data_IF_152657605003
#
_entry.id   IF_152657605003
#
_cell.length_a   1.000
_cell.length_b   1.000
_cell.length_c   1.000
_cell.angle_alpha   90.00
_cell.angle_beta   90.00
_cell.angle_gamma   90.00
#
_symmetry.space_group_name_H-M   'P 1'
#
loop_
_entity.id
_entity.type
_entity.pdbx_description
1 polymer ?
#
# COMPACT_ATOMS: atom_id res chain seq x y z
N UNK A 1 -27.27 13.69 -29.48
CA UNK A 1 -27.36 12.96 -30.49
C UNK A 1 -28.70 11.43 -30.23
N UNK A 2 -29.18 11.47 -31.24
CA UNK A 2 -30.60 10.18 -30.86
C UNK A 2 -29.49 9.01 -30.43
N UNK A 3 -29.39 8.50 -29.33
CA UNK A 3 -28.92 7.18 -28.27
C UNK A 3 -29.09 5.94 -29.86
N UNK A 4 -28.17 5.32 -30.74
CA UNK A 4 -27.89 4.99 -31.64
C UNK A 4 -27.34 3.97 -30.96
N UNK A 5 -28.02 2.94 -30.40
CA UNK A 5 -27.76 1.52 -29.66
C UNK A 5 -26.49 0.63 -30.92
N UNK A 6 -26.36 1.11 -32.14
CA UNK A 6 -25.56 0.79 -32.90
C UNK A 6 -24.66 1.32 -33.49
N UNK A 7 -23.40 0.44 -34.02
CA UNK A 7 -22.28 1.52 -34.04
C UNK A 7 -21.95 0.22 -35.47
N UNK A 8 -21.81 1.06 -36.65
CA UNK A 8 -21.28 1.32 -38.19
C UNK A 8 -19.80 0.80 -37.80
N UNK A 9 -19.63 -0.72 -38.51
CA UNK A 9 -17.98 -0.84 -38.65
C UNK A 9 -17.28 -0.17 -39.56
N UNK A 10 -16.64 0.71 -39.24
CA UNK A 10 -15.64 1.80 -39.91
C UNK A 10 -15.33 0.61 -41.61
N UNK A 11 -15.02 1.26 -42.66
CA UNK A 11 -14.57 0.46 -43.81
C UNK A 11 -15.84 -0.83 -44.12
N UNK A 12 -16.64 -1.00 -43.92
CA UNK A 12 -17.93 -2.03 -43.94
C UNK A 12 -19.24 -1.81 -43.60
N UNK A 13 -20.04 -1.84 -44.83
CA UNK A 13 -21.61 -1.97 -44.09
C UNK A 13 -22.04 -2.80 -43.17
N UNK A 14 -21.23 -3.07 -42.50
CA UNK A 14 -21.97 -3.70 -41.05
C UNK A 14 -22.13 -3.02 -40.22
N UNK A 15 -23.28 -3.18 -39.61
CA UNK A 15 -24.02 -2.38 -38.63
C UNK A 15 -23.38 -3.58 -37.50
N UNK A 16 -23.58 -3.38 -36.43
CA UNK A 16 -23.63 -3.95 -34.78
C UNK A 16 -24.28 -3.50 -34.18
N UNK A 17 -24.70 -4.47 -33.98
CA UNK A 17 -25.93 -3.93 -32.08
C UNK A 17 -24.97 -4.46 -30.94
N UNK A 18 -25.59 -2.95 -30.05
CA UNK A 18 -24.91 -3.55 -28.84
C UNK A 18 -25.24 -4.66 -27.80
N UNK A 19 -24.15 -5.93 -27.70
CA UNK A 19 -24.16 -7.01 -27.16
C UNK A 19 -23.05 -7.12 -25.63
N UNK A 20 -23.34 -7.43 -24.61
CA UNK A 20 -22.70 -7.92 -23.55
C UNK A 20 -21.92 -8.84 -23.84
N UNK A 21 -20.85 -9.28 -23.23
CA UNK A 21 -19.37 -9.64 -23.59
C UNK A 21 -19.57 -11.17 -23.57
N UNK A 22 -20.44 -11.36 -22.78
CA UNK A 22 -21.24 -13.09 -22.78
C UNK A 22 -22.29 -13.01 -24.32
N UNK A 23 -22.30 -12.19 -24.91
CA UNK A 23 -22.99 -12.24 -26.43
C UNK A 23 -24.43 -11.93 -26.51
N UNK A 24 -25.00 -11.85 -24.83
CA UNK A 24 -26.04 -11.47 -24.60
C UNK A 24 -26.69 -9.98 -25.02
N UNK A 25 -28.00 -10.10 -25.56
CA UNK A 25 -28.57 -8.97 -26.19
C UNK A 25 -29.05 -8.27 -24.91
N UNK A 26 -28.76 -6.66 -24.44
CA UNK A 26 -29.63 -5.81 -23.29
C UNK A 26 -30.85 -6.08 -23.91
N UNK A 27 -32.02 -6.07 -22.38
CA UNK A 27 -32.82 -5.21 -22.42
C UNK A 27 -32.66 -4.00 -22.57
N UNK A 28 -33.05 -3.51 -23.34
CA UNK A 28 -33.20 -2.42 -23.53
C UNK A 28 -34.63 -1.63 -22.33
N UNK A 29 -34.98 -1.02 -21.37
CA UNK A 29 -36.11 -0.68 -21.11
C UNK A 29 -36.44 0.78 -21.23
N UNK A 30 -37.80 1.42 -21.18
CA UNK A 30 -37.80 2.82 -21.76
C UNK A 30 -37.37 3.46 -20.49
N UNK A 31 -36.75 5.09 -21.08
CA UNK A 31 -35.99 5.63 -20.24
C UNK A 31 -35.27 5.40 -19.27
N UNK A 32 -34.27 4.48 -19.71
CA UNK A 32 -33.50 3.75 -18.89
C UNK A 32 -31.83 4.23 -19.86
N UNK A 33 -31.30 4.60 -19.16
CA UNK A 33 -29.67 4.91 -20.13
C UNK A 33 -28.89 3.88 -20.61
N UNK A 34 -28.36 3.49 -21.77
CA UNK A 34 -27.44 2.99 -22.05
C UNK A 34 -25.80 2.32 -20.67
N UNK A 35 -26.00 3.64 -19.90
CA UNK A 35 -24.50 3.23 -18.96
C UNK A 35 -25.52 2.69 -18.16
N UNK A 36 -26.77 2.97 -17.42
CA UNK A 36 -27.36 2.32 -16.74
C UNK A 36 -27.77 0.83 -16.88
N UNK A 37 -28.19 0.48 -17.51
CA UNK A 37 -28.55 -0.44 -18.55
C UNK A 37 -27.37 -1.86 -18.17
N UNK A 38 -25.85 -1.32 -18.67
CA UNK A 38 -24.72 -1.76 -18.61
C UNK A 38 -24.19 -2.17 -16.55
N UNK A 39 -24.21 -0.99 -16.21
CA UNK A 39 -24.00 -0.52 -14.86
C UNK A 39 -24.69 -1.86 -14.22
N UNK A 40 -26.07 -2.02 -14.60
CA UNK A 40 -27.45 -3.58 -14.53
C UNK A 40 -26.73 -4.75 -14.48
N UNK A 41 -25.99 -4.78 -15.65
CA UNK A 41 -25.62 -6.33 -16.29
C UNK A 41 -24.03 -6.26 -15.43
N UNK A 42 -23.54 -5.58 -15.22
CA UNK A 42 -21.98 -5.59 -14.57
C UNK A 42 -22.40 -6.10 -13.21
N UNK A 43 -23.05 -5.34 -12.24
CA UNK A 43 -23.74 -5.74 -11.21
C UNK A 43 -24.65 -6.74 -11.00
N UNK A 44 -24.90 -7.37 -11.53
CA UNK A 44 -25.64 -8.59 -11.39
C UNK A 44 -25.08 -10.13 -10.73
N UNK A 45 -25.88 -10.25 -10.12
CA UNK A 45 -25.72 -11.65 -9.31
C UNK A 45 -25.25 -12.71 -10.09
N UNK A 46 -25.70 -12.84 -11.50
CA UNK A 46 -25.46 -13.57 -12.48
C UNK A 46 -23.75 -13.41 -13.63
N UNK A 47 -23.85 -11.79 -13.20
CA UNK A 47 -22.34 -11.67 -13.77
C UNK A 47 -21.28 -12.60 -13.77
N UNK A 48 -20.35 -13.65 -14.11
CA UNK A 48 -19.64 -14.63 -13.35
C UNK A 48 -18.06 -13.38 -13.67
N UNK A 49 -17.76 -12.57 -14.11
CA UNK A 49 -16.87 -11.31 -13.96
C UNK A 49 -16.48 -10.52 -13.45
N UNK A 50 -17.77 -10.03 -12.70
CA UNK A 50 -17.64 -8.75 -11.73
C UNK A 50 -16.82 -8.87 -10.38
N UNK A 51 -17.44 -10.21 -9.75
CA UNK A 51 -17.64 -10.62 -9.02
C UNK A 51 -16.03 -10.93 -8.15
N UNK A 52 -15.42 -11.80 -9.86
CA UNK A 52 -14.20 -12.95 -9.99
C UNK A 52 -13.12 -11.47 -9.41
N UNK A 53 -13.48 -10.46 -10.76
CA UNK A 53 -12.25 -9.52 -10.85
C UNK A 53 -12.33 -8.48 -9.51
N UNK A 54 -13.29 -8.32 -9.01
CA UNK A 54 -13.50 -7.42 -7.66
C UNK A 54 -12.44 -8.16 -6.80
N UNK A 55 -12.92 -9.36 -6.57
CA UNK A 55 -12.34 -10.10 -5.37
C UNK A 55 -11.01 -10.38 -5.64
N UNK A 56 -10.75 -10.46 -6.41
CA UNK A 56 -8.83 -10.69 -7.20
C UNK A 56 -8.19 -9.39 -7.24
N UNK A 57 -8.68 -8.47 -6.86
CA UNK A 57 -8.55 -6.70 -6.89
C UNK A 57 -8.17 -6.52 -5.43
N UNK A 58 -9.18 -6.84 -4.34
CA UNK A 58 -9.54 -6.90 -3.29
C UNK A 58 -8.55 -7.74 -2.72
N UNK A 59 -8.06 -9.03 -2.80
CA UNK A 59 -7.15 -9.53 -2.24
C UNK A 59 -5.89 -9.63 -3.31
N UNK A 60 -5.56 -8.80 -4.33
CA UNK A 60 -4.05 -7.74 -4.36
C UNK A 60 -3.73 -6.57 -3.37
N UNK A 61 -5.22 -5.91 -3.53
CA UNK A 61 -5.04 -4.77 -2.25
C UNK A 61 -3.90 -5.25 -1.17
N UNK A 62 -4.66 -6.61 -0.32
CA UNK A 62 -4.33 -6.65 0.86
C UNK A 62 -3.08 -7.96 0.89
N UNK A 63 -3.15 -8.47 -0.26
CA UNK A 63 -1.58 -9.26 -0.47
C UNK A 63 -0.35 -8.87 -1.36
N UNK A 64 -0.91 -7.47 -1.88
CA UNK A 64 0.20 -7.24 -3.12
C UNK A 64 0.55 -8.04 -3.89
N UNK A 65 -0.17 -8.87 -4.31
CA UNK A 65 -0.15 -9.63 -5.33
C UNK A 65 -1.59 -10.59 -5.66
N UNK A 66 -2.22 -10.06 -6.83
CA UNK A 66 -3.78 -11.21 -7.17
C UNK A 66 -3.52 -12.94 -7.14
N UNK A 67 -4.60 -13.26 -7.16
CA UNK A 67 -4.68 -15.13 -7.63
C UNK A 67 -4.88 -15.43 -8.57
N UNK A 68 -5.31 -14.23 -9.56
CA UNK A 68 -4.61 -13.94 -11.07
C UNK A 68 -4.07 -12.51 -10.86
N UNK A 69 -2.70 -12.68 -11.93
CA UNK A 69 -1.98 -12.01 -12.32
C UNK A 69 -1.51 -12.14 -13.29
N UNK A 70 -1.11 -10.71 -14.28
CA UNK A 70 -1.57 -9.58 -13.93
C UNK A 70 -3.38 -9.34 -13.07
N UNK A 71 -3.27 -8.64 -12.60
CA UNK A 71 -4.75 -8.18 -11.61
C UNK A 71 -6.16 -8.27 -12.36
N UNK A 72 -5.74 -7.10 -13.74
CA UNK A 72 -7.03 -7.48 -14.90
C UNK A 72 -6.52 -7.98 -15.88
N UNK A 73 -6.09 -9.04 -15.89
CA UNK A 73 -5.94 -10.04 -17.24
C UNK A 73 -6.59 -11.25 -17.00
N UNK A 74 -7.68 -11.23 -17.02
CA UNK A 74 -8.18 -12.40 -16.56
C UNK A 74 -8.24 -13.44 -18.19
N UNK A 75 -6.79 -13.97 -18.99
CA UNK A 75 -6.77 -14.80 -20.13
C UNK A 75 -6.56 -16.14 -19.68
N UNK A 76 -6.87 -16.89 -20.54
CA UNK A 76 -6.30 -18.20 -20.25
C UNK A 76 -4.32 -18.36 -20.14
N UNK A 77 -3.72 -17.56 -20.60
CA UNK A 77 -2.21 -17.33 -20.31
C UNK A 77 -2.12 -17.19 -18.76
N UNK A 78 -3.31 -16.37 -18.05
CA UNK A 78 -3.05 -16.32 -16.76
C UNK A 78 -3.70 -16.72 -15.58
N UNK A 79 -3.96 -18.12 -15.83
CA UNK A 79 -4.62 -19.25 -14.37
C UNK A 79 -4.83 -18.84 -13.09
N UNK A 80 -5.39 -18.82 -12.51
CA UNK A 80 -5.69 -18.76 -11.39
C UNK A 80 -4.95 -19.36 -11.00
N UNK A 81 -4.00 -18.94 -9.78
CA UNK A 81 -3.37 -19.70 -9.10
C UNK A 81 -3.76 -20.56 -8.04
N UNK A 82 -4.97 -20.10 -7.43
CA UNK A 82 -5.70 -21.00 -6.41
C UNK A 82 -7.49 -20.94 -6.86
N UNK A 83 -7.97 -21.13 -8.13
CA UNK A 83 -9.19 -20.99 -8.53
C UNK A 83 -10.57 -21.60 -7.96
N UNK A 84 -10.22 -22.41 -6.84
CA UNK A 84 -11.01 -22.86 -5.63
C UNK A 84 -11.56 -21.76 -5.16
N UNK A 85 -10.12 -20.76 -4.31
CA UNK A 85 -10.22 -20.06 -3.53
C UNK A 85 -10.94 -18.82 -4.54
N UNK A 86 -10.83 -17.78 -5.78
CA UNK A 86 -11.22 -17.39 -6.37
C UNK A 86 -13.00 -17.85 -6.47
N UNK A 87 -13.24 -18.68 -6.83
CA UNK A 87 -14.35 -19.38 -6.54
C UNK A 87 -15.33 -18.64 -5.74
N UNK A 88 -14.59 -18.96 -4.83
CA UNK A 88 -15.47 -19.45 -2.90
C UNK A 88 -15.55 -17.80 -3.37
N UNK A 89 -14.65 -16.88 -3.26
CA UNK A 89 -14.28 -15.60 -2.72
C UNK A 89 -15.38 -14.87 -3.73
N UNK A 90 -15.90 -15.33 -4.69
CA UNK A 90 -16.85 -14.36 -5.92
C UNK A 90 -18.20 -14.98 -5.34
N UNK A 91 -17.97 -16.41 -5.14
CA UNK A 91 -19.36 -16.54 -4.51
C UNK A 91 -20.17 -15.84 -3.08
N UNK A 92 -19.54 -15.56 -2.46
CA UNK A 92 -19.25 -15.11 -0.62
C UNK A 92 -19.42 -13.69 -1.57
N UNK A 93 -18.42 -12.81 -2.18
CA UNK A 93 -18.97 -11.84 -2.62
C UNK A 93 -20.61 -11.31 -2.92
N UNK A 94 -21.16 -11.95 -3.48
CA UNK A 94 -22.27 -11.83 -4.50
C UNK A 94 -23.20 -12.26 -3.50
N UNK A 95 -23.52 -13.19 -2.57
CA UNK A 95 -24.06 -13.48 -1.58
C UNK A 95 -24.29 -12.55 -0.24
N UNK A 96 -22.87 -11.83 -0.12
CA UNK A 96 -22.91 -10.81 0.87
C UNK A 96 -23.56 -9.33 0.05
N UNK A 97 -24.01 -9.28 -1.37
CA UNK A 97 -24.63 -8.26 -2.19
C UNK A 97 -23.58 -6.91 -2.28
N UNK A 98 -21.90 -7.77 -2.63
CA UNK A 98 -21.21 -7.17 -3.33
C UNK A 98 -20.19 -6.23 -1.85
N UNK A 99 -20.63 -6.36 -0.94
CA UNK A 99 -20.44 -5.90 0.44
C UNK A 99 -18.76 -6.07 1.08
N UNK A 100 -18.05 -4.76 0.19
CA UNK A 100 -16.96 -4.63 0.57
C UNK A 100 -16.35 -4.85 1.57
N UNK A 101 -16.96 -4.32 2.69
CA UNK A 101 -16.15 -4.52 4.28
C UNK A 101 -16.17 -6.14 4.81
N UNK A 102 -17.03 -6.61 4.33
CA UNK A 102 -17.91 -7.71 4.58
C UNK A 102 -15.90 -8.73 4.03
N UNK A 103 -15.49 -8.45 2.97
CA UNK A 103 -14.97 -9.10 2.20
C UNK A 103 -13.80 -9.08 2.71
N UNK A 104 -13.45 -8.04 3.07
CA UNK A 104 -12.12 -7.35 4.09
C UNK A 104 -11.94 -8.32 5.16
N UNK A 105 -13.13 -7.91 5.85
CA UNK A 105 -13.24 -8.46 7.15
C UNK A 105 -12.52 -10.09 7.22
N UNK A 106 -13.60 -11.05 6.26
CA UNK A 106 -13.43 -12.15 5.79
C UNK A 106 -12.12 -12.16 5.68
N UNK A 107 -11.16 -11.98 4.70
CA UNK A 107 -10.19 -12.49 4.55
C UNK A 107 -9.20 -11.94 5.40
N UNK A 108 -9.04 -10.94 5.91
CA UNK A 108 -8.12 -10.70 7.38
C UNK A 108 -8.06 -11.38 8.31
N UNK A 109 -9.09 -12.40 8.44
CA UNK A 109 -9.91 -13.01 9.57
C UNK A 109 -9.21 -14.56 9.40
N UNK A 110 -8.43 -14.79 8.06
CA UNK A 110 -7.60 -16.04 7.33
C UNK A 110 -6.48 -15.76 8.15
N UNK A 111 -6.07 -17.48 8.18
CA UNK A 111 -5.03 -18.02 8.72
C UNK A 111 -3.72 -17.05 7.58
N UNK A 112 -4.28 -17.21 6.69
CA UNK A 112 -3.35 -17.47 5.37
C UNK A 112 -2.77 -15.71 5.24
N UNK A 113 -3.65 -14.63 5.79
CA UNK A 113 -3.40 -13.22 6.19
C UNK A 113 -2.47 -12.70 7.26
N UNK A 114 -2.64 -14.15 8.27
CA UNK A 114 -1.83 -13.48 9.82
C UNK A 114 -0.38 -14.53 9.80
N UNK A 115 -0.30 -14.84 8.32
CA UNK A 115 1.35 -15.46 8.36
C UNK A 115 2.39 -13.94 8.56
N UNK A 116 3.61 -14.77 9.02
CA UNK A 116 4.62 -14.15 8.86
C UNK A 116 5.13 -13.78 7.51
N UNK A 117 6.01 -12.82 7.44
CA UNK A 117 6.80 -13.05 6.21
C UNK A 117 7.73 -13.18 6.11
N UNK A 118 8.37 -13.60 7.65
CA UNK A 118 9.36 -14.70 7.51
C UNK A 118 9.35 -16.10 6.77
N UNK A 119 10.53 -15.82 6.03
CA UNK A 119 11.26 -17.35 5.09
C UNK A 119 11.41 -18.17 5.91
N UNK A 120 10.68 -19.45 6.25
CA UNK A 120 11.36 -20.84 6.96
C UNK A 120 11.85 -22.14 5.79
N UNK A 121 11.07 -21.80 4.44
CA UNK A 121 11.15 -22.80 3.85
C UNK A 121 11.88 -22.43 2.47
N UNK A 122 12.37 -22.87 1.19
CA UNK A 122 12.80 -22.82 0.34
C UNK A 122 11.54 -22.41 -0.47
N UNK A 123 10.65 -23.20 -0.39
CA UNK A 123 8.97 -23.45 -1.30
C UNK A 123 8.20 -22.27 -1.23
N UNK A 124 8.91 -21.29 -0.06
CA UNK A 124 7.81 -20.30 0.30
C UNK A 124 8.45 -18.73 -0.44
N UNK A 125 9.73 -19.37 -1.78
CA UNK A 125 10.00 -18.19 -2.83
C UNK A 125 8.95 -17.47 -3.53
N UNK A 126 7.89 -17.95 -4.08
CA UNK A 126 7.08 -18.00 -4.96
C UNK A 126 6.01 -16.77 -3.88
N UNK A 127 5.84 -15.94 -4.24
CA UNK A 127 4.64 -14.92 -3.88
C UNK A 127 3.02 -15.60 -4.24
N UNK A 128 2.95 -16.45 -5.06
CA UNK A 128 1.49 -16.52 -5.89
C UNK A 128 0.82 -17.84 -4.92
N UNK A 129 1.95 -18.46 -3.78
CA UNK A 129 1.69 -19.57 -3.43
C UNK A 129 1.09 -19.08 -2.14
N UNK A 130 1.45 -17.62 -1.49
CA UNK A 130 0.48 -17.33 -0.12
C UNK A 130 1.03 -17.98 0.96
N UNK A 131 1.86 -18.53 1.03
CA UNK A 131 2.92 -19.65 2.20
C UNK A 131 3.28 -18.98 3.22
N UNK A 132 3.53 -17.57 2.78
CA UNK A 132 3.84 -16.16 4.00
C UNK A 132 3.62 -15.01 3.49
N UNK A 133 3.15 -13.96 4.24
CA UNK A 133 2.93 -13.01 3.99
C UNK A 133 3.93 -11.87 2.80
N UNK A 134 3.75 -12.05 1.56
CA UNK A 134 4.84 -10.89 0.91
C UNK A 134 5.49 -9.50 1.63
N UNK A 135 6.56 -9.30 1.60
CA UNK A 135 6.65 -7.78 1.75
C UNK A 135 6.01 -6.54 0.79
N UNK A 136 5.30 -5.53 1.05
CA UNK A 136 4.69 -4.97 0.26
C UNK A 136 6.00 -3.51 0.33
N UNK A 137 5.61 -2.86 -0.36
CA UNK A 137 6.10 -1.93 -0.71
C UNK A 137 5.57 -0.45 -0.34
N UNK A 138 5.74 0.16 0.24
CA UNK A 138 4.68 1.41 0.41
C UNK A 138 4.34 1.90 -0.77
N UNK A 139 3.44 2.92 -0.89
CA UNK A 139 2.69 3.61 -2.05
C UNK A 139 3.49 4.82 -1.50
N UNK A 140 3.91 5.71 -2.56
CA UNK A 140 4.25 7.03 -2.14
C UNK A 140 3.43 8.06 -1.14
N UNK A 141 2.16 8.01 -1.53
CA UNK A 141 1.54 8.52 -0.63
C UNK A 141 1.64 8.11 1.21
N UNK A 142 1.69 6.48 1.10
CA UNK A 142 1.70 6.09 2.25
C UNK A 142 3.28 6.57 2.85
N UNK A 143 4.24 5.95 2.11
CA UNK A 143 5.48 6.57 2.82
C UNK A 143 5.36 7.88 3.06
N UNK A 144 5.12 9.16 2.63
CA UNK A 144 4.74 10.34 2.97
C UNK A 144 4.16 10.49 4.12
N UNK A 145 2.86 9.45 4.60
CA UNK A 145 2.01 10.01 5.67
C UNK A 145 2.68 9.48 6.93
N UNK A 146 3.82 7.92 6.47
CA UNK A 146 4.38 7.62 7.18
C UNK A 146 5.74 8.85 7.95
N UNK A 147 6.52 9.12 6.74
CA UNK A 147 7.22 10.24 7.24
C UNK A 147 6.96 11.23 8.17
N UNK A 148 5.93 12.04 7.47
CA UNK A 148 5.08 12.99 8.37
C UNK A 148 4.81 12.55 9.88
N UNK A 149 4.20 11.08 10.04
CA UNK A 149 3.65 11.12 11.02
C UNK A 149 5.01 11.05 12.10
N UNK A 150 6.46 10.12 11.81
CA UNK A 150 7.14 9.81 12.41
C UNK A 150 7.61 11.31 12.78
N UNK A 151 7.88 12.22 11.78
CA UNK A 151 8.12 13.42 12.41
C UNK A 151 6.82 14.19 13.44
N UNK A 152 6.18 13.95 13.52
CA UNK A 152 4.66 14.45 14.37
C UNK A 152 4.03 15.89 13.42
N UNK A 153 4.43 15.85 12.36
CA UNK A 153 3.68 16.63 11.13
C UNK A 153 2.42 16.50 10.52
N UNK A 154 1.85 14.97 11.23
CA UNK A 154 0.92 14.38 10.11
C UNK A 154 -0.46 15.18 10.01
N UNK A 155 -0.74 14.99 9.13
CA UNK A 155 -2.15 15.87 8.84
C UNK A 155 -2.77 14.67 7.77
N UNK A 156 -4.17 14.60 8.46
CA UNK A 156 -5.28 13.73 8.29
C UNK A 156 -5.77 14.04 6.69
N UNK A 157 -6.11 13.24 6.04
CA UNK A 157 -6.95 13.62 4.06
C UNK A 157 -7.41 14.58 4.76
N UNK A 158 -7.84 15.64 3.52
CA UNK A 158 -9.00 16.09 3.91
C UNK A 158 -9.28 16.41 2.22
N UNK A 159 -10.84 16.01 2.66
CA UNK A 159 -11.35 15.75 0.88
C UNK A 159 -11.57 17.08 0.47
N UNK A 160 -10.85 18.12 0.34
CA UNK A 160 -11.35 19.53 0.00
C UNK A 160 -10.06 19.89 -0.76
N UNK A 161 -8.99 19.11 -0.61
CA UNK A 161 -7.14 19.17 -1.29
C UNK A 161 -7.09 18.58 -1.86
N UNK A 162 -8.25 17.75 -2.91
CA UNK A 162 -7.90 17.01 -3.95
C UNK A 162 -7.74 18.16 -5.18
N UNK A 163 -8.37 19.39 -5.20
CA UNK A 163 -8.00 19.89 -6.45
C UNK A 163 -6.97 21.21 -6.36
N UNK A 164 -6.30 20.84 -5.48
CA UNK A 164 -4.40 21.33 -5.78
C UNK A 164 -3.52 20.37 -5.04
N UNK A 165 -4.00 19.06 -5.38
CA UNK A 165 -3.19 17.80 -4.37
C UNK A 165 -1.92 17.71 -5.05
N UNK A 166 -1.67 18.01 -6.08
CA UNK A 166 -0.35 18.14 -7.40
C UNK A 166 0.63 19.33 -7.08
N UNK A 167 0.22 20.33 -6.01
CA UNK A 167 1.30 21.94 -5.83
C UNK A 167 1.04 21.45 -4.25
N UNK A 168 1.01 20.22 -3.73
CA UNK A 168 1.64 19.99 -2.08
C UNK A 168 2.71 19.54 -2.30
N UNK A 169 3.45 19.65 -0.99
CA UNK A 169 4.80 18.67 -0.61
C UNK A 169 4.54 17.53 -0.83
N UNK A 170 3.34 16.95 -0.76
CA UNK A 170 2.94 15.46 -0.95
C UNK A 170 2.39 15.16 -2.46
N UNK A 171 2.30 15.86 -3.23
CA UNK A 171 2.13 16.01 -4.35
C UNK A 171 3.28 15.88 -5.36
N UNK A 172 4.26 16.81 -5.22
CA UNK A 172 5.52 16.53 -5.68
C UNK A 172 6.24 15.43 -5.41
N UNK A 173 6.50 15.05 -3.90
CA UNK A 173 6.66 13.53 -3.25
C UNK A 173 6.11 12.56 -4.20
N UNK A 174 5.20 12.35 -4.39
CA UNK A 174 4.29 11.57 -5.24
C UNK A 174 4.38 10.91 -6.33
N UNK A 175 5.13 12.33 -7.13
CA UNK A 175 5.21 12.30 -8.37
C UNK A 175 6.45 12.00 -8.48
N UNK A 176 7.50 11.96 -7.75
CA UNK A 176 9.11 11.37 -7.48
C UNK A 176 9.38 10.42 -7.53
N UNK A 177 8.25 9.69 -6.61
CA UNK A 177 7.90 8.42 -6.30
C UNK A 177 7.01 8.03 -6.81
N UNK A 178 6.65 8.02 -8.01
CA UNK A 178 5.68 7.43 -8.83
C UNK A 178 6.17 6.46 -9.73
N UNK A 179 6.44 5.33 -10.00
CA UNK A 179 6.51 4.16 -10.46
C UNK A 179 5.67 3.83 -11.45
N UNK A 180 5.55 3.83 -12.57
CA UNK A 180 4.34 3.50 -13.44
C UNK A 180 5.04 1.37 -13.64
N UNK A 181 3.91 0.68 -13.54
CA UNK A 181 4.33 -0.85 -13.55
C UNK A 181 4.87 -1.49 -12.46
N UNK A 182 5.40 -0.80 -11.66
CA UNK A 182 6.19 -1.52 -10.57
C UNK A 182 5.29 -2.24 -9.36
N UNK A 183 5.22 -3.93 -9.93
CA UNK A 183 4.44 -5.03 -8.39
C UNK A 183 4.68 -4.20 -7.16
N UNK A 184 3.74 -4.50 -6.35
CA UNK A 184 3.95 -3.38 -4.87
C UNK A 184 4.94 -4.48 -4.28
N UNK A 185 4.84 -5.73 -4.50
CA UNK A 185 6.13 -6.84 -3.55
C UNK A 185 7.41 -6.48 -4.51
N UNK A 186 7.57 -5.76 -5.15
CA UNK A 186 8.81 -5.85 -6.29
C UNK A 186 9.14 -4.32 -6.72
N UNK A 187 8.93 -3.40 -5.59
CA UNK A 187 9.13 -1.93 -5.17
C UNK A 187 10.99 -1.75 -5.13
N UNK A 188 11.44 -1.75 -5.84
CA UNK A 188 13.19 -1.19 -6.27
C UNK A 188 13.22 0.30 -5.66
N UNK A 189 13.87 0.67 -4.70
CA UNK A 189 13.98 2.31 -4.67
C UNK A 189 15.25 2.79 -5.20
N UNK A 190 14.76 3.40 -6.59
CA UNK A 190 15.78 4.01 -7.51
C UNK A 190 16.75 5.01 -6.24
N UNK A 191 18.42 5.25 -7.21
CA UNK A 191 19.36 6.07 -6.03
C UNK A 191 18.52 7.31 -6.04
N UNK A 192 17.70 7.94 -6.85
CA UNK A 192 17.76 9.42 -6.89
C UNK A 192 16.78 9.10 -5.40
N UNK A 193 15.49 8.09 -5.33
CA UNK A 193 15.13 8.23 -4.44
C UNK A 193 15.61 8.25 -3.23
N UNK A 194 16.41 7.56 -3.45
CA UNK A 194 17.01 7.30 -1.93
C UNK A 194 17.43 8.24 -1.09
N UNK A 195 18.52 9.03 -2.02
CA UNK A 195 18.99 10.35 -1.93
C UNK A 195 17.67 11.13 -1.51
N UNK A 196 16.69 11.55 -2.06
CA UNK A 196 16.16 12.16 -1.59
C UNK A 196 15.22 11.95 -0.25
N UNK A 197 15.43 10.09 -0.02
CA UNK A 197 15.53 10.04 1.35
C UNK A 197 15.96 11.05 2.59
N UNK A 198 17.19 10.63 2.02
CA UNK A 198 18.35 11.01 3.01
C UNK A 198 18.43 12.34 3.44
N UNK A 199 18.57 13.23 2.07
CA UNK A 199 18.95 14.64 2.28
C UNK A 199 16.91 15.52 1.92
N UNK A 200 16.14 14.51 1.85
CA UNK A 200 14.82 15.45 1.53
C UNK A 200 14.23 15.85 2.95
N UNK A 201 13.31 17.27 2.64
CA UNK A 201 12.95 18.24 3.68
C UNK A 201 11.93 17.49 5.24
N UNK A 202 11.45 16.74 4.20
CA UNK A 202 10.39 15.50 4.90
C UNK A 202 11.48 14.73 6.26
N UNK A 203 12.88 14.20 5.94
CA UNK A 203 13.63 13.70 6.85
C UNK A 203 14.58 14.47 7.57
N UNK A 204 14.60 15.46 7.28
CA UNK A 204 15.54 16.75 8.07
C UNK A 204 14.28 17.48 9.14
N UNK A 205 13.11 17.58 8.72
CA UNK A 205 12.40 18.12 9.59
C UNK A 205 11.75 17.05 10.92
N UNK A 206 11.96 15.78 10.60
CA UNK A 206 12.02 14.43 11.09
C UNK A 206 12.68 14.67 12.24
N UNK A 207 14.07 14.58 11.58
CA UNK A 207 15.25 14.35 12.46
C UNK A 207 15.85 15.78 13.51
N UNK A 208 15.03 17.05 13.25
CA UNK A 208 15.73 18.40 13.58
C UNK A 208 15.22 18.08 15.33
N UNK A 209 15.67 17.99 16.12
CA UNK A 209 15.64 18.61 17.65
C UNK A 209 15.03 19.57 18.22
N UNK A 210 15.43 20.85 17.45
CA UNK A 210 14.79 22.18 17.39
C UNK A 210 13.57 22.36 17.29
N UNK A 211 12.68 21.78 16.70
CA UNK A 211 11.49 21.92 16.60
C UNK A 211 10.46 21.19 17.93
N UNK A 212 9.66 22.25 18.89
CA UNK A 212 9.17 21.68 19.68
C UNK A 212 7.78 21.05 19.77
N UNK A 213 7.40 20.63 18.56
CA UNK A 213 6.03 19.74 17.94
C UNK A 213 6.81 18.47 17.36
N UNK A 214 8.26 18.27 16.92
CA UNK A 214 8.72 17.48 16.28
C UNK A 214 8.33 16.53 17.74
N UNK A 215 8.71 14.91 16.90
CA UNK A 215 8.32 13.53 17.87
C UNK A 215 9.54 13.43 18.69
N UNK A 216 11.09 13.58 17.77
CA UNK A 216 12.34 13.65 18.03
C UNK A 216 12.69 14.81 19.39
N UNK A 217 12.04 16.09 18.76
CA UNK A 217 12.03 16.86 20.38
C UNK A 217 11.25 16.43 21.57
N UNK A 218 10.22 15.95 21.71
CA UNK A 218 9.51 15.56 22.38
C UNK A 218 10.36 14.21 23.43
N UNK A 219 10.68 13.19 22.53
CA UNK A 219 11.35 12.39 23.19
C UNK A 219 12.57 12.83 24.03
N UNK A 220 13.30 13.51 23.65
CA UNK A 220 14.92 13.82 24.43
C UNK A 220 14.25 14.75 25.30
N UNK A 221 13.15 15.61 25.21
CA UNK A 221 13.03 16.60 26.28
C UNK A 221 12.18 15.74 27.72
N UNK A 222 11.47 14.47 27.14
CA UNK A 222 10.96 13.75 28.64
C UNK A 222 11.75 13.30 29.08
N UNK A 223 11.67 13.80 30.54
CA UNK A 223 12.94 13.65 32.10
C UNK A 223 12.22 12.10 32.22
N UNK A 224 11.57 11.75 32.27
CA UNK A 224 11.00 10.33 32.71
C UNK A 224 11.44 9.47 31.90
N UNK A 225 11.76 9.34 30.45
CA UNK A 225 12.67 8.61 29.67
C UNK A 225 14.09 8.03 29.88
N UNK A 226 14.56 6.70 30.35
CA UNK A 226 15.96 6.88 29.99
C UNK A 226 16.43 6.31 28.95
N UNK A 227 17.93 6.70 28.29
CA UNK A 227 18.50 6.54 27.34
C UNK A 227 17.86 5.07 25.95
N UNK A 228 17.62 3.84 27.41
CA UNK A 228 16.63 2.92 26.73
C UNK A 228 15.25 3.48 26.14
N UNK A 229 14.53 3.37 26.84
CA UNK A 229 13.53 3.98 26.63
C UNK A 229 13.24 5.20 25.95
N UNK A 230 13.83 6.12 25.37
CA UNK A 230 13.98 6.98 24.42
C UNK A 230 14.36 6.48 23.29
N UNK A 231 15.36 5.18 22.95
CA UNK A 231 15.63 4.66 21.61
C UNK A 231 14.23 3.79 21.61
N UNK A 232 13.54 3.19 22.30
CA UNK A 232 12.30 2.10 22.13
C UNK A 232 10.86 3.02 21.51
N UNK A 233 11.11 4.02 22.07
CA UNK A 233 10.27 4.85 21.20
C UNK A 233 10.69 5.66 20.29
N UNK A 234 11.87 6.12 19.71
CA UNK A 234 12.18 6.37 18.42
C UNK A 234 12.13 5.09 17.61
N UNK A 235 12.10 3.64 17.52
CA UNK A 235 11.94 2.53 17.04
C UNK A 235 10.38 2.21 17.44
N UNK A 236 9.69 2.23 17.99
CA UNK A 236 7.90 2.36 17.77
C UNK A 236 7.20 3.29 16.76
N UNK A 237 7.99 5.10 17.30
CA UNK A 237 7.25 6.18 15.93
C UNK A 237 7.90 5.99 14.68
N UNK A 238 9.07 5.41 14.20
CA UNK A 238 9.53 4.86 12.75
C UNK A 238 8.90 3.42 12.12
N UNK A 239 9.38 2.66 13.26
CA UNK A 239 8.84 1.31 12.70
C UNK A 239 7.65 0.12 13.24
N UNK A 240 7.09 1.39 14.09
CA UNK A 240 6.25 0.45 14.84
C UNK A 240 6.21 -1.24 15.16
N UNK A 241 7.64 -0.93 15.97
CA UNK A 241 8.17 -1.96 17.03
C UNK A 241 8.84 -1.61 18.04
N UNK A 242 9.25 -2.91 18.71
CA UNK A 242 10.12 -3.23 19.55
C UNK A 242 11.41 -3.14 19.05
N UNK A 243 12.67 -2.38 19.49
CA UNK A 243 13.98 -3.14 18.50
C UNK A 243 14.61 -4.49 19.24
N UNK A 244 15.12 -4.96 18.57
CA UNK A 244 15.71 -6.47 19.43
C UNK A 244 16.50 -6.00 20.07
N UNK A 245 17.21 -7.29 20.48
CA UNK A 245 18.77 -6.86 21.69
C UNK A 245 19.70 -6.98 21.29
N UNK A 246 20.38 -6.97 20.06
CA UNK A 246 21.01 -6.55 19.69
C UNK A 246 21.16 -5.58 18.84
N UNK A 247 19.88 -4.67 18.25
CA UNK A 247 19.85 -3.29 18.11
C UNK A 247 19.83 -2.45 18.97
N UNK A 248 18.97 -2.58 20.21
CA UNK A 248 19.21 -2.15 21.28
C UNK A 248 20.58 -1.72 22.04
N UNK A 249 21.38 -2.50 21.89
CA UNK A 249 22.58 -2.40 22.82
C UNK A 249 23.61 -2.04 22.08
N UNK A 250 23.34 -1.86 20.03
CA UNK A 250 24.46 -1.21 19.11
C UNK A 250 23.64 -0.03 19.31
N UNK A 251 22.21 0.75 19.52
CA UNK A 251 22.12 2.09 19.77
C UNK A 251 22.50 2.21 20.87
N UNK A 252 22.48 2.08 22.20
CA UNK A 252 22.83 2.40 23.38
C UNK A 252 24.40 2.59 23.87
N UNK A 253 25.17 1.84 22.86
CA UNK A 253 26.45 1.74 22.70
C UNK A 253 27.10 3.28 21.45
N UNK A 254 26.50 3.69 20.82
CA UNK A 254 26.37 4.71 19.87
C UNK A 254 25.87 6.10 20.46
N UNK A 255 25.18 6.21 21.32
CA UNK A 255 24.54 7.44 22.26
C UNK A 255 25.54 7.55 23.65
N UNK A 256 26.08 6.40 24.28
CA UNK A 256 26.84 6.48 25.43
C UNK A 256 28.26 5.51 25.00
N UNK A 257 29.02 6.40 24.31
CA UNK A 257 30.23 5.09 23.95
C UNK A 257 31.13 5.56 25.34
N UNK A 258 32.04 4.31 25.27
CA UNK A 258 32.37 3.97 26.65
C UNK A 258 33.65 4.46 26.71
N UNK A 259 34.17 5.26 25.46
CA UNK A 259 35.94 6.12 25.11
C UNK A 259 34.84 7.25 25.20
N UNK A 260 35.99 8.56 26.19
CA UNK A 260 35.75 9.11 26.64
C UNK A 260 35.86 10.31 25.36
N UNK A 261 36.71 9.89 24.02
CA UNK A 261 37.01 10.63 22.87
C UNK A 261 36.14 11.46 21.99
N UNK A 262 34.78 10.83 22.32
CA UNK A 262 33.85 11.66 21.46
C UNK A 262 32.80 12.31 22.22
N UNK A 263 33.34 13.32 22.55
CA UNK A 263 31.67 14.53 23.30
C UNK A 263 30.86 14.53 22.24
N UNK A 264 30.18 13.28 21.79
CA UNK A 264 28.59 13.44 20.60
C UNK A 264 27.68 13.67 21.48
N UNK A 265 27.20 15.38 21.60
CA UNK A 265 25.83 15.54 22.18
C UNK A 265 24.94 14.32 21.73
N UNK A 266 24.21 13.56 23.07
CA UNK A 266 23.35 12.84 22.85
C UNK A 266 21.88 12.82 22.55
N UNK A 267 21.69 14.69 22.34
CA UNK A 267 20.60 14.68 21.64
C UNK A 267 20.77 14.36 19.83
N UNK A 268 22.00 14.72 19.63
CA UNK A 268 22.66 14.48 18.06
C UNK A 268 22.86 13.07 17.41
N UNK A 269 23.37 11.85 19.02
CA UNK A 269 23.77 10.32 18.30
C UNK A 269 21.63 9.87 18.23
N UNK A 270 21.16 10.92 19.19
CA UNK A 270 19.34 10.08 19.08
C UNK A 270 18.92 10.53 17.50
N UNK A 271 18.79 11.74 17.32
CA UNK A 271 18.64 12.38 15.67
C UNK A 271 19.43 11.24 14.55
N UNK A 272 20.69 11.17 14.89
CA UNK A 272 21.37 10.16 13.51
C UNK A 272 20.64 8.59 13.63
N UNK A 273 20.13 8.09 14.84
CA UNK A 273 19.97 6.45 15.19
C UNK A 273 18.44 6.82 14.55
N UNK A 274 17.45 7.69 14.49
CA UNK A 274 16.25 8.50 14.30
C UNK A 274 15.82 8.70 12.48
N UNK A 275 17.16 9.12 12.02
CA UNK A 275 17.79 9.23 10.75
C UNK A 275 18.16 7.78 10.06
N UNK A 276 19.21 7.03 10.80
CA UNK A 276 18.82 5.77 10.12
C UNK A 276 17.82 4.64 9.81
N UNK A 277 16.90 5.09 11.03
CA UNK A 277 16.00 4.03 11.18
C UNK A 277 14.72 4.43 10.08
N UNK A 278 14.48 5.78 9.34
CA UNK A 278 13.69 6.62 8.54
C UNK A 278 14.33 5.91 6.80
N UNK A 279 15.57 5.70 6.74
CA UNK A 279 16.33 5.72 5.51
C UNK A 279 16.55 3.76 5.52
N UNK A 280 16.29 3.13 6.87
CA UNK A 280 16.13 1.70 6.72
C UNK A 280 15.62 1.21 5.88
N UNK A 281 15.64 0.01 4.84
CA UNK A 281 15.05 -1.03 4.36
C UNK A 281 13.44 -1.17 4.71
N UNK A 282 13.39 -1.69 6.30
CA UNK A 282 12.49 -2.24 6.80
C UNK A 282 11.19 -0.41 6.79
N UNK A 283 11.87 0.12 7.01
CA UNK A 283 11.10 1.69 6.61
C UNK A 283 10.03 1.89 5.47
N UNK A 284 10.74 1.50 4.34
CA UNK A 284 9.89 1.28 3.02
C UNK A 284 9.13 0.27 3.03
N UNK A 285 8.60 -1.00 3.49
CA UNK A 285 7.79 -1.95 3.96
C UNK A 285 6.77 -2.19 4.40
N UNK A 286 5.68 -2.63 4.13
CA UNK A 286 4.40 -3.03 5.25
C UNK A 286 5.25 -4.82 5.51
N UNK A 287 5.56 -5.10 6.40
CA UNK A 287 5.90 -6.06 6.92
C UNK A 287 5.51 -7.18 7.92
#
# INVERSE_FOLDING_TARGET
LPDRREIGVPDTDRVVQAMYLDGAEPRWRFRVGPRETLANWITSADNPYFARAAANRIWSQLFGIGIVEPIDDFSDANPPSHPELLDLLAREFVSHKFDLKFMIRAITATNTYQLSSRQTHSSQVDPRTFARMSLQGLTPEQLYDCLAQAAGSYQPFQPQAVFFAAQTPQGEFVETFAEEGASKIERETTILQSLLLMNGQQVSLAVSPESPRSTLGAIVDSPFLDTKGKIETLYLAALCRMPTESELRKAIQYVEPTEVTLNKDATKALSDIFWALLNSTEFLVNH
#
